data_IF_255916080490
#
_entry.id   IF_255916080490
#
_cell.length_a   1.000
_cell.length_b   1.000
_cell.length_c   1.000
_cell.angle_alpha   90.00
_cell.angle_beta   90.00
_cell.angle_gamma   90.00
#
_symmetry.space_group_name_H-M   'P 1'
#
loop_
_entity.id
_entity.type
_entity.pdbx_description
1 polymer ?
#
# COMPACT_ATOMS: atom_id res chain seq x y z
N UNK A 1 4.67 10.03 11.12
CA UNK A 1 4.98 11.00 10.25
C UNK A 1 6.30 10.86 9.07
N UNK A 2 5.67 11.18 7.75
CA UNK A 2 6.81 11.00 6.99
C UNK A 2 7.16 12.51 5.98
N UNK A 3 8.72 12.41 6.02
CA UNK A 3 8.92 14.08 5.46
C UNK A 3 10.03 13.12 4.13
N UNK A 4 9.96 13.74 2.69
CA UNK A 4 10.91 13.72 2.14
C UNK A 4 11.76 15.60 1.73
N UNK A 5 12.76 15.69 2.23
CA UNK A 5 13.64 16.51 1.61
C UNK A 5 14.52 16.53 0.49
N UNK A 6 14.39 17.57 -0.46
CA UNK A 6 14.88 17.56 -2.11
C UNK A 6 15.25 16.42 -2.68
N UNK A 7 14.07 15.94 -2.54
CA UNK A 7 14.28 13.86 -3.15
C UNK A 7 14.56 14.48 -4.80
N UNK A 8 15.37 13.81 -5.06
CA UNK A 8 16.06 13.83 -6.24
C UNK A 8 16.24 12.05 -7.03
N UNK A 9 15.88 11.74 -8.32
CA UNK A 9 15.67 10.67 -8.92
C UNK A 9 16.16 10.76 -10.18
N UNK A 10 16.90 10.06 -10.49
CA UNK A 10 17.71 9.96 -11.77
C UNK A 10 17.79 8.69 -12.79
N UNK A 11 17.61 8.16 -13.70
CA UNK A 11 18.36 7.03 -13.99
C UNK A 11 18.80 7.21 -14.90
N UNK A 12 20.28 6.84 -15.38
CA UNK A 12 21.21 7.13 -16.15
C UNK A 12 21.27 8.34 -16.72
N UNK A 13 20.79 9.25 -17.76
CA UNK A 13 20.23 10.17 -18.24
C UNK A 13 18.98 11.24 -17.82
N UNK A 14 18.07 10.66 -17.72
CA UNK A 14 16.64 11.02 -17.24
C UNK A 14 16.22 11.51 -16.17
N UNK A 15 16.03 12.58 -15.85
CA UNK A 15 15.68 13.37 -14.56
C UNK A 15 14.33 12.71 -13.83
N UNK A 16 13.91 12.12 -13.46
CA UNK A 16 12.18 11.77 -12.77
C UNK A 16 11.71 12.41 -11.58
N UNK A 17 12.27 12.49 -10.74
CA UNK A 17 11.73 13.73 -9.73
C UNK A 17 13.04 14.26 -9.64
N UNK A 18 12.47 15.18 -9.23
CA UNK A 18 13.65 16.58 -9.07
C UNK A 18 12.90 17.51 -7.82
N UNK A 19 13.65 17.61 -6.88
CA UNK A 19 13.75 18.65 -5.84
C UNK A 19 12.23 18.64 -5.03
N UNK A 20 11.51 17.25 -4.77
CA UNK A 20 10.58 16.56 -4.29
C UNK A 20 10.57 17.33 -2.76
N UNK A 21 9.86 17.84 -2.05
CA UNK A 21 9.80 18.19 -0.74
C UNK A 21 8.39 17.87 -0.52
N UNK A 22 8.32 17.01 0.30
CA UNK A 22 6.60 16.15 0.99
C UNK A 22 6.61 16.11 2.52
N UNK A 23 5.80 16.39 3.25
CA UNK A 23 5.47 16.17 4.34
C UNK A 23 3.85 16.04 4.85
N UNK A 24 3.76 14.80 5.58
CA UNK A 24 2.75 13.73 5.37
C UNK A 24 2.77 13.85 6.94
N UNK A 25 1.37 14.53 7.91
CA UNK A 25 0.85 13.78 8.86
C UNK A 25 0.71 12.64 9.57
N UNK A 26 1.00 11.79 10.68
CA UNK A 26 0.61 10.63 11.21
C UNK A 26 -1.26 10.58 11.28
N UNK A 27 -2.04 9.60 10.38
CA UNK A 27 -3.17 9.80 9.96
C UNK A 27 -3.89 10.39 8.80
N UNK A 28 -2.96 10.83 7.85
CA UNK A 28 -2.99 11.92 7.14
C UNK A 28 -3.19 10.91 5.77
N UNK A 29 -4.32 11.45 4.78
CA UNK A 29 -4.70 10.66 3.94
C UNK A 29 -4.03 11.50 2.75
N UNK A 30 -3.18 11.64 1.91
CA UNK A 30 -2.40 11.81 0.56
C UNK A 30 -2.61 11.32 -0.78
N UNK A 31 -3.06 12.13 -1.42
CA UNK A 31 -3.23 11.84 -2.64
C UNK A 31 -2.43 12.20 -3.96
N UNK A 32 -1.91 11.77 -4.54
CA UNK A 32 -0.55 12.18 -5.63
C UNK A 32 -1.04 12.14 -6.76
N UNK A 33 -1.54 13.12 -7.25
CA UNK A 33 -2.09 13.09 -8.66
C UNK A 33 -1.04 13.80 -9.72
N UNK A 34 -0.95 13.00 -11.04
CA UNK A 34 0.09 13.48 -12.15
C UNK A 34 -0.31 12.52 -13.16
N UNK A 35 0.29 13.48 -14.82
CA UNK A 35 0.15 12.07 -15.71
C UNK A 35 0.65 10.78 -15.48
N UNK A 36 0.82 9.92 -16.54
CA UNK A 36 0.96 8.60 -16.63
C UNK A 36 3.02 8.94 -16.95
N UNK A 37 4.04 8.24 -16.34
CA UNK A 37 5.09 8.39 -16.33
C UNK A 37 5.31 9.97 -15.64
N UNK A 38 4.71 10.51 -14.62
CA UNK A 38 5.20 11.90 -13.89
C UNK A 38 5.87 11.16 -12.84
N UNK A 39 6.11 10.03 -12.42
CA UNK A 39 7.50 9.50 -11.55
C UNK A 39 6.55 9.26 -10.15
N UNK A 40 5.28 8.93 -9.95
CA UNK A 40 4.63 8.56 -9.07
C UNK A 40 4.61 7.00 -8.52
N UNK A 41 4.48 5.99 -9.23
CA UNK A 41 5.58 4.74 -8.86
C UNK A 41 6.92 5.17 -8.57
N UNK A 42 7.90 5.22 -9.01
CA UNK A 42 9.05 5.77 -8.50
C UNK A 42 8.91 6.82 -7.64
N UNK A 43 8.32 7.31 -7.17
CA UNK A 43 8.15 8.44 -5.71
C UNK A 43 7.60 7.23 -4.44
N UNK A 44 6.62 6.43 -4.49
CA UNK A 44 6.11 5.36 -4.32
C UNK A 44 7.62 4.25 -3.81
N UNK A 45 7.97 4.18 -4.25
CA UNK A 45 9.53 3.31 -4.35
C UNK A 45 10.32 3.17 -3.81
N UNK A 46 10.70 4.53 -3.74
CA UNK A 46 11.62 5.42 -3.02
C UNK A 46 11.03 5.60 -1.18
N UNK A 47 9.98 5.72 -1.15
CA UNK A 47 9.06 6.21 0.08
C UNK A 47 9.32 4.49 0.71
N UNK A 48 9.02 3.20 -0.28
CA UNK A 48 9.12 2.03 0.25
C UNK A 48 10.49 1.77 0.40
N UNK A 49 11.24 1.71 -0.33
CA UNK A 49 13.01 1.55 0.19
C UNK A 49 13.09 0.64 -1.00
N UNK A 50 12.13 0.50 -2.30
CA UNK A 50 12.48 -0.66 -3.16
C UNK A 50 13.62 0.13 -3.89
N UNK A 51 13.78 1.46 -4.33
CA UNK A 51 14.48 2.36 -5.31
C UNK A 51 15.18 3.18 -3.88
N UNK A 52 16.71 3.86 -4.04
CA UNK A 52 17.42 4.77 -3.52
C UNK A 52 16.80 5.94 -4.53
N UNK A 53 17.12 7.27 -3.30
CA UNK A 53 16.48 8.52 -4.32
C UNK A 53 19.12 8.75 -5.20
N UNK A 54 18.58 9.03 -5.58
CA UNK A 54 20.13 10.28 -6.47
C UNK A 54 20.80 11.03 -5.25
N UNK A 55 19.48 11.87 -4.67
CA UNK A 55 20.42 13.22 -3.34
C UNK A 55 18.96 13.26 -2.97
N UNK A 56 18.87 14.20 -2.00
CA UNK A 56 17.85 14.18 -0.88
C UNK A 56 17.78 12.96 0.49
N UNK A 57 16.84 12.99 0.86
CA UNK A 57 16.84 12.27 2.51
C UNK A 57 15.30 11.80 2.81
N UNK A 58 14.80 11.00 3.19
CA UNK A 58 13.65 10.48 3.79
C UNK A 58 13.65 10.14 5.34
N UNK A 59 12.48 10.97 5.88
CA UNK A 59 12.39 10.57 6.95
C UNK A 59 11.23 10.12 7.46
N UNK A 60 11.22 9.42 8.42
CA UNK A 60 10.15 8.40 8.73
C UNK A 60 9.80 8.62 10.70
N UNK A 61 9.11 9.27 11.68
CA UNK A 61 8.82 9.64 13.07
C UNK A 61 10.49 10.05 13.41
N UNK A 62 10.60 11.30 12.55
CA UNK A 62 12.37 11.88 13.04
C UNK A 62 13.41 11.08 12.79
N UNK A 63 13.00 9.54 12.55
CA UNK A 63 14.43 8.86 12.19
C UNK A 63 14.47 8.78 10.44
N UNK A 64 15.74 9.36 9.89
CA UNK A 64 16.41 8.73 8.65
C UNK A 64 16.39 7.60 8.73
N UNK A 65 15.67 7.04 7.17
CA UNK A 65 15.47 6.50 6.94
C UNK A 65 15.77 5.90 4.83
N UNK A 66 16.43 6.80 4.15
CA UNK A 66 16.86 6.75 2.89
C UNK A 66 17.21 5.90 2.90
N UNK A 67 18.57 5.07 3.43
CA UNK A 67 19.03 3.74 3.05
C UNK A 67 18.94 2.53 4.04
N UNK A 68 17.55 2.96 4.23
CA UNK A 68 17.29 1.24 5.42
C UNK A 68 15.96 0.30 3.78
N UNK A 69 16.32 -0.53 3.92
CA UNK A 69 15.88 -1.92 3.77
C UNK A 69 14.73 -1.73 4.05
N UNK A 70 13.88 -2.47 2.64
CA UNK A 70 12.03 -2.12 2.46
C UNK A 70 12.08 -2.97 3.50
N UNK A 71 12.33 -4.17 4.11
CA UNK A 71 11.72 -5.03 5.14
C UNK A 71 12.04 -4.17 6.17
N UNK A 72 12.83 -3.77 6.13
CA UNK A 72 13.26 -2.72 8.09
C UNK A 72 12.23 -1.54 7.83
N UNK A 73 11.65 -1.12 6.69
CA UNK A 73 10.69 -0.14 6.89
C UNK A 73 8.79 -0.57 7.18
N UNK A 74 8.58 0.21 8.42
CA UNK A 74 6.88 -0.36 8.90
C UNK A 74 6.10 0.20 7.98
N UNK A 75 6.17 -0.16 6.60
CA UNK A 75 5.46 0.20 5.52
C UNK A 75 4.56 -1.02 4.58
N UNK A 76 3.47 -0.88 4.33
CA UNK A 76 2.98 -2.01 3.10
C UNK A 76 2.52 -1.00 1.86
N UNK A 77 2.68 -1.92 1.13
CA UNK A 77 1.90 -1.16 -0.79
C UNK A 77 1.24 -2.22 -1.02
N UNK A 78 -0.03 -1.72 -1.26
CA UNK A 78 -0.88 -2.28 -3.15
C UNK A 78 -0.91 -2.03 -3.90
N UNK A 79 0.28 -2.25 -4.91
CA UNK A 79 0.55 -1.99 -6.41
C UNK A 79 -0.65 -2.48 -7.51
N UNK A 80 -0.51 -1.92 -8.45
CA UNK A 80 -1.65 -1.43 -9.37
C UNK A 80 -2.28 -3.74 -9.83
N UNK A 81 -1.55 -4.10 -9.87
CA UNK A 81 -1.95 -5.56 -10.55
C UNK A 81 -1.79 -6.38 -9.30
N UNK A 82 -2.00 -5.71 -8.15
CA UNK A 82 -2.72 -6.61 -6.87
C UNK A 82 -1.33 -7.54 -6.17
N UNK A 83 -0.60 -7.98 -7.23
CA UNK A 83 0.64 -8.61 -6.66
C UNK A 83 0.33 -9.99 -5.65
N UNK A 84 -0.95 -10.62 -6.15
CA UNK A 84 -1.44 -11.93 -5.66
C UNK A 84 -1.02 -13.03 -5.67
N UNK A 85 -0.73 -14.00 -4.73
CA UNK A 85 0.10 -15.11 -5.22
C UNK A 85 -0.96 -16.17 -6.09
N UNK A 86 -1.33 -16.34 -7.24
CA UNK A 86 -2.14 -17.08 -8.05
C UNK A 86 -2.05 -18.94 -8.09
N UNK A 87 -1.56 -19.46 -6.89
CA UNK A 87 -1.85 -20.88 -6.53
C UNK A 87 -2.39 -20.62 -4.97
N UNK A 88 -3.02 -19.49 -4.67
CA UNK A 88 -3.75 -19.59 -3.00
C UNK A 88 -4.89 -18.92 -3.11
N UNK A 89 -5.54 -19.70 -2.51
CA UNK A 89 -7.05 -18.58 -2.05
C UNK A 89 -6.95 -17.66 -1.67
N UNK A 90 -8.32 -16.79 -1.94
CA UNK A 90 -8.40 -15.42 -1.06
C UNK A 90 -7.51 -15.19 0.34
N UNK A 91 -8.18 -16.51 1.03
CA UNK A 91 -7.81 -16.38 2.29
C UNK A 91 -6.17 -17.06 3.05
N UNK A 92 -5.96 -17.64 1.78
CA UNK A 92 -4.20 -17.88 2.03
C UNK A 92 -3.45 -16.74 1.81
N UNK A 93 -4.23 -15.79 0.23
CA UNK A 93 -3.62 -14.81 0.14
C UNK A 93 -3.47 -13.78 1.31
N UNK A 94 -4.77 -13.30 2.00
CA UNK A 94 -5.31 -12.48 2.75
C UNK A 94 -3.99 -12.53 4.51
N UNK A 95 -3.50 -13.90 4.60
CA UNK A 95 -3.01 -14.24 5.97
C UNK A 95 -1.93 -14.60 5.59
N UNK A 96 -1.49 -14.62 4.50
CA UNK A 96 0.14 -14.96 3.59
C UNK A 96 1.67 -14.29 4.85
N UNK A 97 1.13 -13.19 5.10
CA UNK A 97 2.57 -12.38 5.99
C UNK A 97 2.26 -13.05 7.52
N UNK A 98 1.13 -13.63 8.08
CA UNK A 98 1.13 -13.89 9.28
C UNK A 98 1.76 -15.10 9.38
N UNK A 99 1.97 -15.82 8.37
CA UNK A 99 2.89 -16.92 8.48
C UNK A 99 3.99 -17.32 9.75
N UNK A 100 5.03 -16.08 9.14
CA UNK A 100 6.07 -15.19 9.85
C UNK A 100 5.89 -14.31 10.88
N UNK A 101 4.90 -14.07 10.98
CA UNK A 101 4.44 -13.00 11.81
C UNK A 101 3.10 -13.16 12.65
N UNK A 102 3.04 -14.02 13.31
CA UNK A 102 1.50 -14.89 13.48
C UNK A 102 1.21 -14.37 14.94
N UNK A 103 2.11 -12.77 15.51
CA UNK A 103 1.35 -12.24 16.71
C UNK A 103 0.54 -11.04 16.30
N UNK A 104 1.28 -10.65 14.87
CA UNK A 104 0.61 -8.98 14.02
C UNK A 104 -0.25 -8.84 14.29
N UNK A 105 -1.65 -10.26 13.84
CA UNK A 105 -3.26 -9.50 13.91
C UNK A 105 -3.65 -11.20 14.65
N UNK A 106 -4.52 -10.86 15.53
CA UNK A 106 -5.31 -12.39 16.12
C UNK A 106 -6.52 -12.78 15.32
N UNK A 107 -6.94 -14.09 15.32
CA UNK A 107 -7.90 -14.53 14.58
C UNK A 107 -8.99 -13.26 14.54
N UNK A 108 -9.24 -12.68 15.70
CA UNK A 108 -10.80 -12.18 15.81
C UNK A 108 -10.44 -10.35 15.10
N UNK A 109 -9.34 -10.33 15.05
CA UNK A 109 -8.66 -8.80 14.29
C UNK A 109 -8.40 -9.15 12.51
N UNK A 110 -8.58 -10.43 12.17
CA UNK A 110 -8.45 -11.24 10.60
C UNK A 110 -10.06 -11.19 10.52
N UNK A 111 -10.81 -11.70 11.35
CA UNK A 111 -12.18 -12.26 11.00
C UNK A 111 -12.89 -10.63 10.64
N UNK A 112 -12.52 -9.70 11.99
CA UNK A 112 -13.33 -8.38 11.49
C UNK A 112 -12.85 -7.67 10.59
N UNK A 113 -11.39 -7.51 9.82
CA UNK A 113 -10.90 -7.10 8.44
C UNK A 113 -11.57 -8.02 7.49
N UNK A 114 -12.06 -9.22 7.34
CA UNK A 114 -12.78 -10.22 6.47
C UNK A 114 -14.02 -9.33 6.00
N UNK A 115 -14.52 -9.38 7.09
CA UNK A 115 -15.83 -8.71 7.63
C UNK A 115 -16.18 -7.51 6.96
N UNK A 116 -15.02 -6.62 7.32
CA UNK A 116 -14.82 -5.05 6.63
C UNK A 116 -14.50 -4.70 4.76
N UNK A 117 -14.08 -5.46 4.72
CA UNK A 117 -13.77 -5.67 3.44
C UNK A 117 -14.95 -6.28 2.52
N UNK A 118 -16.02 -7.00 2.96
CA UNK A 118 -17.33 -8.22 2.06
C UNK A 118 -16.15 -9.09 1.74
N UNK A 119 -15.90 -9.89 2.24
CA UNK A 119 -14.82 -11.03 1.98
C UNK A 119 -15.27 -12.51 1.78
N UNK A 120 -16.67 -12.19 2.76
CA UNK A 120 -16.53 -13.48 3.75
C UNK A 120 -16.95 -14.96 2.55
N UNK A 121 -17.45 -14.58 1.76
CA UNK A 121 -18.16 -15.18 0.70
C UNK A 121 -17.43 -15.53 -0.18
N UNK A 122 -15.92 -15.00 -0.27
CA UNK A 122 -14.93 -15.59 -1.40
C UNK A 122 -13.27 -16.34 -0.52
N UNK A 123 -13.59 -16.08 0.66
CA UNK A 123 -12.51 -16.67 1.24
C UNK A 123 -11.69 -18.14 0.21
N UNK A 124 -12.86 -18.77 -0.27
CA UNK A 124 -12.15 -20.46 -0.67
C UNK A 124 -11.96 -20.63 -1.90
N UNK A 125 -12.44 -19.57 -2.26
CA UNK A 125 -12.00 -18.86 -4.08
C UNK A 125 -10.96 -18.76 -4.43
N UNK A 126 -10.04 -19.50 -5.40
CA UNK A 126 -8.79 -19.32 -6.03
C UNK A 126 -8.87 -18.02 -6.44
N UNK A 127 -7.84 -17.19 -6.84
CA UNK A 127 -8.00 -15.76 -7.36
C UNK A 127 -8.30 -15.37 -8.59
N UNK A 128 -8.28 -16.56 -9.52
CA UNK A 128 -8.64 -16.53 -11.33
C UNK A 128 -10.66 -16.09 -10.95
N UNK A 129 -11.24 -16.85 -10.37
CA UNK A 129 -12.31 -16.76 -9.83
C UNK A 129 -12.93 -15.75 -9.45
N UNK A 130 -11.87 -14.36 -8.86
CA UNK A 130 -12.22 -13.25 -8.27
C UNK A 130 -12.58 -12.10 -9.18
N UNK A 131 -13.58 -10.76 -9.40
CA UNK A 131 -13.32 -10.02 -9.83
C UNK A 131 -12.18 -9.27 -9.48
N UNK A 132 -11.82 -7.99 -10.19
CA UNK A 132 -11.27 -6.94 -10.49
C UNK A 132 -11.34 -6.58 -8.67
N UNK A 133 -12.63 -6.22 -8.29
CA UNK A 133 -12.76 -5.37 -7.42
C UNK A 133 -12.74 -6.49 -5.88
N UNK A 134 -12.84 -7.80 -5.90
CA UNK A 134 -12.57 -8.90 -4.98
C UNK A 134 -10.87 -9.06 -5.03
N UNK A 135 -9.82 -8.62 -6.16
CA UNK A 135 -8.81 -8.90 -5.98
C UNK A 135 -8.11 -7.69 -5.37
N UNK A 136 -8.57 -6.67 -5.42
CA UNK A 136 -8.45 -5.42 -4.74
C UNK A 136 -8.35 -5.64 -3.48
N UNK A 137 -9.99 -5.98 -2.87
CA UNK A 137 -9.77 -6.35 -1.26
C UNK A 137 -9.03 -7.21 -0.72
N UNK A 138 -8.63 -8.42 -1.65
CA UNK A 138 -7.63 -9.38 -0.66
C UNK A 138 -6.47 -8.55 -0.97
N UNK A 139 -5.83 -7.84 -1.98
CA UNK A 139 -4.57 -7.35 -2.00
C UNK A 139 -4.59 -6.16 -0.46
N UNK A 140 -5.78 -5.45 -0.41
CA UNK A 140 -5.60 -4.53 0.42
C UNK A 140 -5.80 -5.35 2.18
N UNK A 141 -6.54 -6.50 2.45
CA UNK A 141 -6.49 -7.11 3.11
C UNK A 141 -5.15 -7.66 4.02
N UNK A 142 -4.78 -8.18 2.65
CA UNK A 142 -3.45 -8.86 3.17
C UNK A 142 -2.26 -7.66 3.82
N UNK A 143 -2.31 -6.78 3.25
CA UNK A 143 -1.50 -5.65 3.82
C UNK A 143 -2.28 -5.30 5.02
N UNK A 144 -3.20 -4.90 5.39
CA UNK A 144 -3.90 -4.67 6.67
C UNK A 144 -3.45 -5.47 7.92
N UNK A 145 -3.97 -6.80 7.72
CA UNK A 145 -3.47 -7.99 8.24
C UNK A 145 -1.73 -7.90 9.23
N UNK A 146 -0.81 -7.20 8.32
CA UNK A 146 0.34 -7.00 9.16
C UNK A 146 0.70 -5.59 9.60
N UNK A 147 -0.68 -4.58 9.59
CA UNK A 147 -0.67 -3.82 10.89
C UNK A 147 0.30 -2.87 10.06
N UNK A 148 0.28 -1.97 9.26
CA UNK A 148 1.30 -0.95 8.59
C UNK A 148 1.39 0.27 9.82
N UNK A 149 2.41 0.84 9.66
CA UNK A 149 2.01 2.28 10.20
C UNK A 149 1.83 3.83 9.41
N UNK A 150 2.32 3.15 8.08
CA UNK A 150 1.76 3.61 6.77
C UNK A 150 1.50 2.64 5.60
N UNK A 151 0.31 3.20 4.66
CA UNK A 151 -0.13 2.07 3.74
C UNK A 151 -0.27 3.07 1.91
N UNK A 152 0.67 2.45 1.37
CA UNK A 152 0.95 3.24 -0.14
C UNK A 152 0.31 2.06 -0.40
N UNK A 153 -0.49 3.16 -2.07
CA UNK A 153 -1.21 2.69 -2.71
C UNK A 153 -1.12 3.34 -4.07
N UNK A 154 -0.32 2.24 -5.09
CA UNK A 154 -0.25 2.71 -5.98
C UNK A 154 -1.14 2.33 -7.40
N UNK A 155 -1.81 3.43 -7.87
CA UNK A 155 -2.95 3.28 -9.00
C UNK A 155 -4.29 2.77 -8.33
N UNK A 156 -4.35 2.02 -7.04
CA UNK A 156 -5.31 1.50 -6.27
C UNK A 156 -7.32 0.66 -7.07
N UNK A 157 -7.51 2.12 -8.00
CA UNK A 157 -8.46 2.36 -8.43
C UNK A 157 -8.39 2.29 -10.03
N UNK A 158 -7.37 2.02 -10.83
CA UNK A 158 -7.65 2.50 -12.19
C UNK A 158 -8.23 1.29 -12.65
N UNK A 159 -8.46 0.15 -12.68
CA UNK A 159 -8.79 -0.73 -13.14
C UNK A 159 -10.17 -1.28 -12.78
N UNK A 160 -10.86 -0.35 -12.26
CA UNK A 160 -12.50 -0.34 -11.45
C UNK A 160 -13.21 0.82 -12.55
N UNK A 161 -14.51 0.24 -12.52
CA UNK A 161 -15.50 1.18 -12.84
C UNK A 161 -16.31 2.08 -12.31
N UNK A 162 -16.84 3.32 -12.66
CA UNK A 162 -17.02 4.71 -11.63
C UNK A 162 -17.70 4.57 -10.61
N UNK A 163 -18.92 3.73 -10.61
CA UNK A 163 -19.67 3.51 -9.09
C UNK A 163 -18.62 2.75 -8.25
N UNK A 164 -17.66 1.70 -8.80
CA UNK A 164 -17.16 0.96 -8.06
C UNK A 164 -15.89 1.36 -7.69
N UNK A 165 -14.98 2.40 -8.22
CA UNK A 165 -14.45 3.19 -7.63
C UNK A 165 -14.89 4.17 -6.80
N UNK A 166 -16.00 4.55 -6.75
CA UNK A 166 -16.10 5.75 -5.43
C UNK A 166 -16.50 4.46 -4.58
N UNK A 167 -17.07 3.35 -4.26
CA UNK A 167 -17.57 2.42 -3.07
C UNK A 167 -16.24 2.03 -2.58
N UNK A 168 -14.96 1.94 -3.80
CA UNK A 168 -14.00 1.53 -2.67
C UNK A 168 -13.23 1.99 -2.32
N UNK A 169 -13.08 3.36 -2.65
CA UNK A 169 -12.60 4.55 -2.08
C UNK A 169 -13.19 4.89 -1.15
N UNK A 170 -14.52 5.07 -0.79
CA UNK A 170 -15.27 5.36 0.37
C UNK A 170 -14.57 4.28 1.99
N UNK A 171 -14.50 3.14 0.92
CA UNK A 171 -14.24 1.79 1.72
C UNK A 171 -12.43 2.21 2.44
N UNK A 172 -12.11 2.19 1.01
CA UNK A 172 -10.38 2.95 1.75
C UNK A 172 -10.65 3.71 2.94
N UNK A 173 -11.05 4.91 2.91
CA UNK A 173 -10.74 5.75 3.67
C UNK A 173 -11.59 5.85 5.12
N UNK A 174 -12.45 4.75 4.96
CA UNK A 174 -13.67 4.35 6.68
C UNK A 174 -12.51 3.32 7.09
N UNK A 175 -12.07 2.40 6.59
CA UNK A 175 -10.46 1.54 7.07
C UNK A 175 -9.43 2.57 7.37
N UNK A 176 -8.89 3.42 6.56
CA UNK A 176 -7.70 4.52 7.16
C UNK A 176 -7.94 4.87 8.50
N UNK A 177 -9.55 5.39 8.85
CA UNK A 177 -9.97 6.19 9.84
C UNK A 177 -9.96 5.16 11.12
N UNK A 178 -10.55 4.26 10.57
CA UNK A 178 -10.58 3.23 12.23
C UNK A 178 -9.52 2.35 12.29
N UNK A 179 -8.30 2.35 11.29
CA UNK A 179 -7.36 1.98 11.75
C UNK A 179 -5.97 2.93 12.03
N UNK A 180 -6.24 3.98 12.30
CA UNK A 180 -5.21 5.05 12.42
C UNK A 180 -4.15 5.25 11.23
N UNK A 181 -4.49 4.85 10.28
CA UNK A 181 -3.17 4.61 9.43
C UNK A 181 -3.36 5.93 8.16
N UNK A 182 -1.93 6.15 8.64
CA UNK A 182 -1.33 7.18 7.14
C UNK A 182 -1.29 6.70 5.84
#
# INVERSE_FOLDING_TARGET
MLKLEKIHKQFQETTVLEDINLEIAAGEIVSILGQSGSGKTTLLNLILGLEEPTAGKIYFNDKEITHTLMEKRPFNIVFQDYALFPNLTAYQNLIYGLKNEKERSSSDEVAELIRLLNLEKHLDKPIHQLSGGQKQRVALGRTLVMKPQLLLLDEPLSALDGVIKESIKEKIQEIARKLHLT
#
